data_IF_477125787854
#
_entry.id   IF_477125787854
#
_cell.length_a   1.000
_cell.length_b   1.000
_cell.length_c   1.000
_cell.angle_alpha   90.00
_cell.angle_beta   90.00
_cell.angle_gamma   90.00
#
_symmetry.space_group_name_H-M   'P 1'
#
loop_
_entity.id
_entity.type
_entity.pdbx_description
1 polymer ?
#
# COMPACT_ATOMS: atom_id res chain seq x y z
N UNK A 1 -23.13 -22.30 -47.22
CA UNK A 1 -22.54 -24.22 -46.88
C UNK A 1 -24.36 -24.53 -45.84
N UNK A 2 -25.22 -24.19 -46.09
CA UNK A 2 -25.92 -25.31 -46.70
C UNK A 2 -27.42 -26.02 -45.05
N UNK A 3 -28.36 -26.24 -45.37
CA UNK A 3 -29.32 -26.57 -46.08
C UNK A 3 -30.03 -26.77 -45.50
N UNK A 4 -31.52 -26.93 -45.98
CA UNK A 4 -33.07 -27.13 -46.03
C UNK A 4 -33.64 -27.89 -45.26
N UNK A 5 -34.85 -27.65 -45.05
CA UNK A 5 -36.04 -28.86 -44.44
C UNK A 5 -36.45 -29.98 -45.58
N UNK A 6 -37.85 -30.69 -45.06
CA UNK A 6 -38.25 -31.38 -45.66
C UNK A 6 -40.01 -31.18 -45.16
N UNK A 7 -40.94 -30.62 -45.80
CA UNK A 7 -42.13 -30.90 -46.95
C UNK A 7 -43.35 -31.00 -45.73
N UNK A 8 -44.88 -30.67 -46.10
CA UNK A 8 -46.29 -30.93 -45.75
C UNK A 8 -46.47 -32.67 -46.06
N UNK A 9 -47.65 -32.43 -45.46
CA UNK A 9 -49.04 -31.85 -46.05
C UNK A 9 -49.99 -33.94 -45.28
N UNK A 10 -51.27 -33.78 -45.69
CA UNK A 10 -52.18 -32.73 -45.25
C UNK A 10 -54.22 -33.37 -44.59
N UNK A 11 -54.76 -32.53 -43.81
CA UNK A 11 -56.40 -32.68 -43.79
C UNK A 11 -56.61 -33.61 -42.78
N UNK A 12 -57.71 -33.55 -41.75
CA UNK A 12 -59.43 -32.82 -42.32
C UNK A 12 -59.52 -32.16 -41.05
N UNK A 13 -60.76 -31.61 -41.84
CA UNK A 13 -61.61 -30.63 -40.55
C UNK A 13 -61.99 -30.37 -39.56
N UNK A 14 -62.18 -29.35 -38.11
CA UNK A 14 -62.87 -29.37 -37.70
C UNK A 14 -63.69 -28.04 -37.21
N UNK A 15 -64.88 -27.54 -37.46
CA UNK A 15 -65.82 -26.63 -36.85
C UNK A 15 -65.24 -25.55 -36.97
N UNK A 16 -66.36 -24.64 -37.18
CA UNK A 16 -66.04 -23.44 -37.51
C UNK A 16 -65.98 -22.45 -35.67
N UNK A 17 -65.26 -22.42 -34.98
CA UNK A 17 -65.39 -21.21 -33.82
C UNK A 17 -64.60 -20.02 -34.39
N UNK A 18 -65.15 -18.48 -34.66
CA UNK A 18 -64.67 -17.27 -35.20
C UNK A 18 -64.05 -17.00 -33.64
N UNK A 19 -62.87 -17.45 -33.81
CA UNK A 19 -61.92 -16.19 -32.90
C UNK A 19 -61.44 -15.65 -33.87
N UNK A 20 -61.51 -14.47 -33.32
CA UNK A 20 -61.63 -13.05 -34.07
C UNK A 20 -59.04 -13.27 -34.30
N UNK A 21 -58.77 -12.96 -35.37
CA UNK A 21 -57.86 -12.85 -35.46
C UNK A 21 -56.73 -11.57 -34.69
N UNK A 22 -56.05 -11.40 -33.22
CA UNK A 22 -55.58 -10.37 -32.62
C UNK A 22 -54.91 -10.00 -33.94
N UNK A 23 -54.77 -8.78 -34.06
CA UNK A 23 -54.31 -8.13 -35.76
C UNK A 23 -52.65 -8.33 -35.32
N UNK A 24 -52.23 -9.18 -36.28
CA UNK A 24 -50.60 -9.13 -36.61
C UNK A 24 -49.95 -7.55 -36.47
N UNK A 25 -49.51 -7.13 -36.16
CA UNK A 25 -48.75 -5.71 -35.87
C UNK A 25 -48.29 -5.47 -37.43
N UNK A 26 -49.01 -4.62 -38.18
CA UNK A 26 -48.72 -4.53 -39.40
C UNK A 26 -47.09 -4.39 -39.85
N UNK A 27 -46.39 -4.47 -41.37
CA UNK A 27 -44.98 -4.05 -41.44
C UNK A 27 -44.89 -2.83 -40.62
N UNK A 28 -45.57 -2.02 -41.05
CA UNK A 28 -45.06 -0.16 -41.03
C UNK A 28 -44.58 -0.15 -39.62
N UNK A 29 -45.47 -0.99 -38.57
CA UNK A 29 -45.69 -0.81 -36.84
C UNK A 29 -43.98 -1.28 -36.17
N UNK A 30 -43.91 -2.52 -36.76
CA UNK A 30 -42.47 -3.27 -36.85
C UNK A 30 -41.12 -2.17 -37.28
N UNK A 31 -41.36 -1.79 -38.45
CA UNK A 31 -40.83 -0.76 -38.70
C UNK A 31 -40.08 0.49 -38.01
N UNK A 32 -41.61 0.85 -37.84
CA UNK A 32 -41.34 2.21 -36.53
C UNK A 32 -40.72 2.12 -35.31
N UNK A 33 -41.12 0.37 -34.69
CA UNK A 33 -40.31 -0.09 -33.82
C UNK A 33 -38.57 -0.28 -33.78
N UNK A 34 -38.81 -0.97 -35.10
CA UNK A 34 -37.20 -1.28 -35.38
C UNK A 34 -36.43 -0.18 -35.27
N UNK A 35 -36.95 1.11 -36.00
CA UNK A 35 -35.95 2.81 -35.84
C UNK A 35 -35.94 2.98 -34.85
N UNK A 36 -36.84 3.00 -33.59
CA UNK A 36 -37.25 3.56 -32.35
C UNK A 36 -35.89 2.79 -31.28
N UNK A 37 -35.62 1.48 -31.65
CA UNK A 37 -34.86 0.75 -30.86
C UNK A 37 -32.92 1.23 -31.63
N UNK A 38 -32.91 1.05 -33.13
CA UNK A 38 -31.78 1.48 -33.37
C UNK A 38 -31.29 2.64 -32.69
N UNK A 39 -32.51 3.90 -32.56
CA UNK A 39 -31.98 5.37 -32.43
C UNK A 39 -31.98 4.88 -30.52
N UNK A 40 -32.50 4.28 -29.86
CA UNK A 40 -32.03 4.04 -28.50
C UNK A 40 -30.61 3.52 -28.06
N UNK A 41 -30.85 2.36 -29.14
CA UNK A 41 -28.98 1.99 -29.12
C UNK A 41 -28.13 2.97 -29.21
N UNK A 42 -28.18 3.85 -30.26
CA UNK A 42 -27.06 5.35 -30.93
C UNK A 42 -26.96 5.90 -29.32
N UNK A 43 -28.24 5.93 -28.89
CA UNK A 43 -27.88 6.86 -27.70
C UNK A 43 -27.26 6.00 -26.53
N UNK A 44 -27.72 5.08 -26.27
CA UNK A 44 -26.53 4.34 -25.17
C UNK A 44 -25.32 4.23 -26.03
N UNK A 45 -25.06 3.86 -26.65
CA UNK A 45 -23.81 3.84 -27.19
C UNK A 45 -22.65 5.31 -27.11
N UNK A 46 -23.39 5.86 -27.29
CA UNK A 46 -23.06 7.54 -27.07
C UNK A 46 -22.86 8.14 -25.47
N UNK A 47 -23.46 7.42 -24.87
CA UNK A 47 -23.46 7.99 -23.36
C UNK A 47 -21.96 6.52 -22.62
N UNK A 48 -22.51 5.37 -23.57
CA UNK A 48 -21.32 4.87 -22.44
C UNK A 48 -19.76 5.74 -23.38
N UNK A 49 -19.47 5.97 -24.41
CA UNK A 49 -18.60 6.26 -25.14
C UNK A 49 -18.00 7.94 -23.99
N UNK A 50 -18.83 8.32 -23.89
CA UNK A 50 -18.84 10.06 -23.35
C UNK A 50 -18.15 9.60 -22.00
N UNK A 51 -18.75 8.47 -20.72
CA UNK A 51 -18.42 8.02 -19.60
C UNK A 51 -16.93 7.02 -20.05
N UNK A 52 -16.30 7.01 -20.54
CA UNK A 52 -15.12 5.83 -21.30
C UNK A 52 -14.09 7.19 -21.33
N UNK A 53 -15.12 8.63 -22.19
CA UNK A 53 -13.91 9.65 -22.52
C UNK A 53 -14.06 10.50 -21.05
N UNK A 54 -14.73 10.21 -20.05
CA UNK A 54 -14.60 10.83 -19.58
C UNK A 54 -13.54 9.90 -17.95
N UNK A 55 -13.95 9.13 -17.78
CA UNK A 55 -12.42 8.40 -17.40
C UNK A 55 -11.27 8.33 -17.55
N UNK A 56 -10.78 8.48 -18.99
CA UNK A 56 -9.76 8.79 -19.34
C UNK A 56 -9.40 9.84 -19.16
N UNK A 57 -10.27 11.06 -18.85
CA UNK A 57 -9.82 12.34 -18.52
C UNK A 57 -10.14 12.39 -16.89
N UNK A 58 -10.17 11.33 -16.06
CA UNK A 58 -9.86 11.69 -14.54
C UNK A 58 -11.15 11.69 -13.96
N UNK A 59 -11.94 12.28 -14.79
CA UNK A 59 -13.88 13.03 -14.38
C UNK A 59 -14.31 11.62 -13.85
N UNK A 60 -14.11 11.02 -13.12
CA UNK A 60 -14.82 9.61 -12.20
C UNK A 60 -16.41 10.09 -12.18
N UNK A 61 -16.69 11.12 -11.64
CA UNK A 61 -18.26 11.32 -11.51
C UNK A 61 -18.60 11.59 -12.40
N UNK A 62 -18.24 12.07 -13.34
CA UNK A 62 -19.03 12.51 -14.98
C UNK A 62 -19.26 11.18 -15.72
N UNK A 63 -17.80 10.28 -15.16
CA UNK A 63 -18.62 9.33 -16.14
C UNK A 63 -19.31 8.03 -15.23
N UNK A 64 -19.64 7.93 -13.94
CA UNK A 64 -20.42 7.88 -13.52
C UNK A 64 -22.50 7.75 -13.68
N UNK A 65 -22.03 9.65 -13.78
CA UNK A 65 -23.23 10.37 -14.31
C UNK A 65 -23.87 9.78 -15.84
N UNK A 66 -22.96 9.22 -16.85
CA UNK A 66 -22.92 8.99 -18.48
C UNK A 66 -23.24 7.40 -17.82
N UNK A 67 -22.81 6.80 -17.32
CA UNK A 67 -22.95 5.19 -17.41
C UNK A 67 -24.57 5.30 -16.72
N UNK A 68 -24.90 5.68 -15.54
CA UNK A 68 -26.33 5.79 -15.16
C UNK A 68 -27.43 6.30 -16.09
N UNK A 69 -27.17 7.01 -16.54
CA UNK A 69 -28.18 7.18 -18.18
C UNK A 69 -28.46 6.40 -19.01
N UNK A 70 -27.10 5.74 -19.45
CA UNK A 70 -27.04 4.36 -20.06
C UNK A 70 -27.70 3.20 -19.44
N UNK A 71 -27.19 3.14 -18.55
CA UNK A 71 -27.87 1.32 -17.37
C UNK A 71 -29.66 2.09 -17.53
N UNK A 72 -29.94 3.65 -17.27
CA UNK A 72 -31.55 3.50 -17.20
C UNK A 72 -32.14 3.37 -18.80
N UNK A 73 -31.18 3.81 -19.62
CA UNK A 73 -32.06 3.80 -21.01
C UNK A 73 -32.08 2.27 -21.40
N UNK A 74 -30.79 1.36 -21.16
CA UNK A 74 -30.77 0.12 -21.70
C UNK A 74 -32.03 -0.67 -20.71
N UNK A 75 -31.99 -0.99 -19.32
CA UNK A 75 -33.10 -1.19 -18.69
C UNK A 75 -34.48 -0.96 -19.32
N UNK A 76 -34.97 0.36 -19.38
CA UNK A 76 -36.29 0.98 -20.32
C UNK A 76 -36.91 0.19 -21.29
N UNK A 77 -35.47 -0.21 -21.95
CA UNK A 77 -35.82 -0.60 -23.73
C UNK A 77 -36.21 -1.74 -23.90
N UNK A 78 -35.61 -2.94 -22.60
CA UNK A 78 -34.90 -4.56 -22.49
C UNK A 78 -35.76 -5.01 -21.60
N UNK A 79 -36.82 -4.35 -21.10
CA UNK A 79 -38.07 -4.40 -19.69
C UNK A 79 -38.30 -6.01 -19.66
N UNK A 80 -37.84 -7.12 -20.72
CA UNK A 80 -38.24 -8.58 -20.44
C UNK A 80 -37.11 -9.46 -21.40
N UNK A 81 -35.81 -9.12 -21.36
CA UNK A 81 -34.51 -10.13 -22.06
C UNK A 81 -33.11 -9.39 -21.07
N UNK A 82 -32.56 -10.38 -20.69
CA UNK A 82 -31.37 -10.06 -20.74
C UNK A 82 -30.55 -10.05 -21.75
N UNK A 83 -29.77 -9.26 -22.53
CA UNK A 83 -29.15 -8.62 -23.40
C UNK A 83 -27.72 -8.03 -23.19
N UNK A 84 -26.81 -8.65 -24.01
CA UNK A 84 -25.45 -8.24 -24.01
C UNK A 84 -25.26 -6.57 -23.90
N UNK A 85 -26.48 -5.79 -24.06
CA UNK A 85 -26.21 -4.44 -24.46
C UNK A 85 -26.24 -3.98 -22.80
N UNK A 86 -27.35 -4.70 -22.32
CA UNK A 86 -27.82 -4.50 -20.72
C UNK A 86 -26.65 -4.92 -19.28
N UNK A 87 -25.91 -5.62 -20.43
CA UNK A 87 -24.90 -6.64 -19.21
C UNK A 87 -23.61 -5.28 -18.96
N UNK A 88 -23.36 -4.98 -20.63
CA UNK A 88 -21.75 -4.18 -21.00
C UNK A 88 -22.15 -2.76 -19.90
N UNK A 89 -23.76 -2.59 -19.94
CA UNK A 89 -24.19 -1.17 -18.92
C UNK A 89 -23.53 -1.45 -17.79
N UNK A 90 -24.38 -2.73 -16.71
CA UNK A 90 -24.29 -2.86 -16.13
C UNK A 90 -22.88 -2.86 -15.37
N UNK A 91 -22.38 -3.41 -16.21
CA UNK A 91 -20.32 -3.88 -16.09
C UNK A 91 -20.07 -2.32 -15.91
N UNK A 92 -20.17 -1.50 -17.17
CA UNK A 92 -19.44 -0.10 -17.12
C UNK A 92 -19.95 0.63 -15.77
N UNK A 93 -21.46 0.68 -15.24
CA UNK A 93 -21.92 1.26 -14.29
C UNK A 93 -21.27 0.69 -12.82
N UNK A 94 -21.02 -0.63 -13.05
CA UNK A 94 -20.67 -1.22 -11.59
C UNK A 94 -18.73 -0.83 -11.23
N UNK A 95 -18.42 -0.68 -12.46
CA UNK A 95 -16.71 -0.41 -12.24
C UNK A 95 -16.99 0.68 -11.79
N UNK A 96 -17.81 1.91 -12.69
CA UNK A 96 -17.35 2.86 -12.05
C UNK A 96 -17.87 3.36 -10.93
N UNK A 97 -19.00 2.77 -9.96
CA UNK A 97 -19.04 2.61 -9.14
C UNK A 97 -18.83 2.22 -7.31
N UNK A 98 -17.19 1.34 -7.77
CA UNK A 98 -16.62 0.11 -7.20
C UNK A 98 -14.85 1.83 -7.37
N UNK A 99 -15.15 2.71 -8.58
CA UNK A 99 -14.19 3.58 -8.57
C UNK A 99 -14.51 4.57 -7.86
N UNK A 100 -15.69 5.50 -7.87
CA UNK A 100 -16.16 6.36 -7.18
C UNK A 100 -16.27 6.27 -5.52
N UNK A 101 -16.25 4.90 -4.59
CA UNK A 101 -16.11 4.79 -3.90
C UNK A 101 -17.63 3.64 -3.21
N UNK A 102 -18.23 3.16 -3.81
CA UNK A 102 -19.52 2.74 -3.98
C UNK A 102 -19.62 0.98 -4.08
N UNK A 103 -18.47 0.05 -3.49
CA UNK A 103 -18.62 -0.82 -3.99
C UNK A 103 -19.11 -1.44 -3.96
N UNK A 104 -20.02 -1.87 -3.13
CA UNK A 104 -21.58 -2.68 -2.65
C UNK A 104 -22.40 -2.61 -3.97
N UNK A 105 -22.55 -1.28 -4.20
CA UNK A 105 -23.77 -0.98 -5.31
C UNK A 105 -22.96 -2.00 -6.97
N UNK A 106 -21.35 -1.45 -6.70
CA UNK A 106 -20.98 -1.96 -7.78
C UNK A 106 -20.57 -3.51 -8.03
N UNK A 107 -20.87 -4.20 -6.73
CA UNK A 107 -20.81 -5.46 -7.13
C UNK A 107 -21.68 -5.86 -7.38
N UNK A 108 -23.12 -5.69 -7.19
CA UNK A 108 -24.12 -6.09 -7.10
C UNK A 108 -24.67 -5.70 -9.34
N UNK A 109 -24.22 -4.81 -9.49
CA UNK A 109 -24.32 -4.53 -11.31
C UNK A 109 -23.39 -5.68 -11.74
N UNK A 110 -21.71 -6.05 -11.37
CA UNK A 110 -20.78 -6.31 -11.78
C UNK A 110 -21.24 -7.90 -11.93
N UNK A 111 -22.10 -8.40 -11.10
CA UNK A 111 -22.31 -9.76 -10.99
C UNK A 111 -23.64 -10.21 -12.10
N UNK A 112 -24.30 -8.65 -12.18
CA UNK A 112 -25.50 -8.97 -12.89
C UNK A 112 -25.29 -8.92 -14.60
N UNK A 113 -23.99 -8.66 -15.11
CA UNK A 113 -22.93 -8.30 -16.19
C UNK A 113 -22.73 -10.29 -16.12
N UNK A 114 -23.14 -10.86 -15.37
CA UNK A 114 -22.74 -12.11 -15.90
C UNK A 114 -21.32 -12.74 -16.07
N UNK A 115 -20.46 -12.32 -15.30
CA UNK A 115 -18.31 -12.09 -15.63
C UNK A 115 -18.05 -13.76 -16.20
N UNK A 116 -18.98 -14.79 -16.11
CA UNK A 116 -18.87 -16.15 -16.42
C UNK A 116 -19.23 -16.49 -17.97
N UNK A 117 -20.19 -15.82 -17.88
CA UNK A 117 -20.99 -16.74 -19.32
C UNK A 117 -19.89 -16.36 -20.45
N UNK A 118 -19.66 -17.30 -21.32
CA UNK A 118 -19.03 -17.09 -22.65
C UNK A 118 -19.80 -16.13 -23.44
N UNK A 119 -19.38 -15.33 -24.12
CA UNK A 119 -20.07 -14.65 -24.97
C UNK A 119 -18.38 -14.21 -25.89
N UNK A 120 -18.95 -13.79 -27.20
CA UNK A 120 -18.60 -13.53 -27.92
C UNK A 120 -17.81 -11.84 -28.09
N UNK A 121 -16.55 -11.36 -28.24
CA UNK A 121 -15.81 -10.25 -28.18
C UNK A 121 -15.87 -9.69 -26.32
N UNK A 122 -15.76 -10.51 -25.34
CA UNK A 122 -15.95 -9.98 -23.81
C UNK A 122 -14.31 -9.97 -23.72
N UNK A 123 -13.92 -9.31 -23.07
CA UNK A 123 -12.53 -9.61 -21.99
C UNK A 123 -12.95 -10.18 -20.30
N UNK A 124 -12.88 -11.49 -20.44
CA UNK A 124 -13.59 -12.60 -19.07
C UNK A 124 -12.35 -11.61 -18.43
N UNK A 125 -11.18 -11.60 -18.61
CA UNK A 125 -10.52 -11.30 -17.27
C UNK A 125 -10.67 -9.94 -16.65
N UNK A 126 -10.98 -8.74 -17.29
CA UNK A 126 -11.29 -7.82 -17.03
C UNK A 126 -12.99 -7.52 -16.15
N UNK A 127 -13.65 -8.52 -16.22
CA UNK A 127 -14.43 -8.61 -15.47
C UNK A 127 -14.44 -9.63 -14.28
N UNK A 128 -14.36 -10.28 -14.01
CA UNK A 128 -13.50 -11.20 -13.10
C UNK A 128 -12.31 -10.08 -12.15
N UNK A 129 -11.38 -9.03 -12.72
CA UNK A 129 -10.64 -8.32 -12.24
C UNK A 129 -11.81 -7.09 -11.68
N UNK A 130 -12.75 -6.85 -12.28
CA UNK A 130 -13.34 -5.51 -11.77
C UNK A 130 -14.11 -6.10 -10.39
N UNK A 131 -14.80 -7.32 -10.51
CA UNK A 131 -15.72 -7.85 -9.11
C UNK A 131 -14.38 -8.28 -8.07
N UNK A 132 -13.21 -8.52 -8.19
CA UNK A 132 -11.96 -8.67 -7.50
C UNK A 132 -12.06 -7.94 -6.70
N UNK A 133 -12.00 -6.20 -7.45
CA UNK A 133 -11.61 -4.84 -7.13
C UNK A 133 -12.58 -4.59 -6.15
N UNK A 134 -14.01 -4.42 -6.35
CA UNK A 134 -15.21 -4.43 -5.30
C UNK A 134 -15.01 -5.54 -4.05
N UNK A 135 -14.68 -6.42 -4.16
CA UNK A 135 -14.70 -7.41 -3.05
C UNK A 135 -13.65 -6.70 -2.55
N UNK A 136 -12.25 -6.66 -2.57
CA UNK A 136 -11.29 -5.76 -2.04
C UNK A 136 -11.42 -4.58 -1.22
N UNK A 137 -12.11 -3.89 -2.51
CA UNK A 137 -12.55 -2.24 -1.73
C UNK A 137 -13.71 -2.80 -0.50
N UNK A 138 -14.82 -3.82 -0.74
CA UNK A 138 -15.37 -4.34 0.68
C UNK A 138 -14.82 -4.72 1.93
N UNK A 139 -13.40 -5.33 2.39
CA UNK A 139 -12.41 -5.65 2.83
C UNK A 139 -12.93 -7.35 2.83
N UNK A 140 -13.55 -7.69 1.85
CA UNK A 140 -13.89 -9.27 1.56
C UNK A 140 -12.57 -9.78 1.24
N UNK A 141 -11.49 -9.79 1.32
CA UNK A 141 -10.46 -10.44 0.74
C UNK A 141 -10.19 -11.53 0.20
N UNK A 142 -11.07 -12.71 0.50
CA UNK A 142 -10.65 -14.00 0.43
C UNK A 142 -11.37 -14.43 -1.16
N UNK A 143 -12.86 -13.86 -1.20
CA UNK A 143 -13.36 -13.47 -2.31
C UNK A 143 -12.83 -13.11 -3.31
N UNK A 144 -11.84 -11.78 -3.03
CA UNK A 144 -11.14 -10.76 -3.73
C UNK A 144 -10.27 -11.64 -4.44
N UNK A 145 -9.26 -12.67 -3.67
CA UNK A 145 -8.19 -13.81 -3.72
C UNK A 145 -9.20 -14.50 -5.26
N UNK A 146 -9.74 -15.21 -4.72
CA UNK A 146 -10.69 -15.74 -5.88
C UNK A 146 -10.91 -15.31 -7.15
N UNK A 147 -11.47 -13.76 -7.28
CA UNK A 147 -11.50 -13.84 -8.48
C UNK A 147 -10.15 -13.23 -9.44
N UNK A 148 -9.13 -13.33 -8.70
CA UNK A 148 -7.81 -12.32 -9.00
C UNK A 148 -7.81 -13.50 -9.91
N UNK A 149 -7.61 -14.93 -9.27
CA UNK A 149 -7.24 -15.84 -9.47
C UNK A 149 -7.75 -16.59 -11.13
N UNK A 150 -9.32 -15.91 -11.32
CA UNK A 150 -10.14 -16.16 -12.01
C UNK A 150 -9.92 -15.52 -13.10
N UNK A 151 -9.52 -14.17 -12.74
CA UNK A 151 -9.23 -12.95 -14.03
C UNK A 151 -7.90 -13.58 -14.75
N UNK A 152 -6.80 -13.97 -14.05
CA UNK A 152 -5.33 -14.67 -14.17
C UNK A 152 -5.90 -15.53 -15.17
N UNK A 153 -6.55 -16.49 -15.31
CA UNK A 153 -7.24 -17.72 -16.14
C UNK A 153 -7.12 -16.85 -17.31
N UNK A 154 -7.56 -15.96 -17.64
CA UNK A 154 -7.72 -15.09 -18.83
C UNK A 154 -7.06 -14.01 -19.54
N UNK A 155 -6.50 -13.67 -18.91
CA UNK A 155 -5.29 -12.61 -19.31
C UNK A 155 -4.44 -13.29 -19.74
N UNK A 156 -3.46 -12.50 -21.09
CA UNK A 156 -2.83 -12.91 -22.10
C UNK A 156 -1.72 -11.69 -22.15
N UNK A 157 -1.85 -10.77 -21.76
CA UNK A 157 -1.43 -9.63 -21.90
C UNK A 157 -0.46 -9.64 -20.70
N UNK A 158 0.60 -9.63 -20.64
CA UNK A 158 1.40 -9.57 -19.09
C UNK A 158 1.18 -8.20 -17.90
N UNK A 159 1.48 -7.07 -18.74
CA UNK A 159 0.72 -6.32 -18.15
C UNK A 159 -0.66 -6.46 -17.07
N UNK A 160 -1.58 -7.00 -17.38
CA UNK A 160 -2.88 -7.02 -16.77
C UNK A 160 -2.55 -8.26 -16.11
N UNK A 161 -2.06 -9.29 -16.26
CA UNK A 161 -1.17 -10.21 -15.09
C UNK A 161 -0.47 -9.56 -13.79
N UNK A 162 0.52 -8.66 -14.30
CA UNK A 162 1.34 -7.96 -13.36
C UNK A 162 0.19 -7.05 -12.17
N UNK A 163 -0.99 -6.70 -13.12
CA UNK A 163 -1.72 -5.79 -12.10
C UNK A 163 -2.58 -6.81 -11.18
N UNK A 164 -2.96 -7.67 -12.01
CA UNK A 164 -3.93 -9.14 -11.16
C UNK A 164 -2.36 -9.34 -9.94
N UNK A 165 -2.09 -10.09 -10.38
CA UNK A 165 -0.62 -10.17 -9.11
C UNK A 165 -0.71 -9.27 -8.22
N UNK A 166 -0.18 -7.65 -8.45
CA UNK A 166 0.13 -6.62 -7.38
C UNK A 166 -1.20 -6.59 -6.61
N UNK A 167 -2.28 -6.95 -7.31
CA UNK A 167 -3.60 -6.53 -6.49
C UNK A 167 -4.00 -7.91 -5.20
N UNK A 168 -3.26 -8.80 -5.86
CA UNK A 168 -3.29 -10.07 -4.66
C UNK A 168 -2.64 -10.05 -3.48
N UNK A 169 -1.00 -9.52 -3.77
CA UNK A 169 0.17 -9.35 -3.25
C UNK A 169 -0.36 -8.52 -2.21
N UNK A 170 -1.59 -7.34 -2.24
CA UNK A 170 -1.94 -6.32 -1.84
C UNK A 170 -2.85 -7.14 -0.78
N UNK A 171 -3.47 -8.07 -1.03
CA UNK A 171 -4.64 -8.62 -0.10
C UNK A 171 -3.78 -9.99 0.53
N UNK A 172 -3.16 -10.26 0.12
CA UNK A 172 -1.86 -11.40 1.21
C UNK A 172 -0.96 -10.68 2.08
N UNK A 173 -1.05 -9.20 2.07
CA UNK A 173 0.06 -8.64 3.21
C UNK A 173 -1.34 -8.13 3.92
N UNK A 174 -2.64 -7.34 3.54
CA UNK A 174 -3.94 -6.96 4.03
C UNK A 174 -3.86 -8.31 5.48
N UNK A 175 -4.52 -9.60 4.85
CA UNK A 175 -4.72 -10.88 5.73
C UNK A 175 -3.40 -11.19 6.43
N UNK A 176 -1.98 -10.95 6.83
CA UNK A 176 -1.00 -11.37 7.24
C UNK A 176 -0.20 -12.46 6.85
N UNK A 177 -0.21 -12.50 5.51
CA UNK A 177 0.40 -13.68 4.62
C UNK A 177 1.58 -13.05 3.61
N UNK A 178 3.03 -12.60 4.42
CA UNK A 178 3.60 -12.06 4.27
C UNK A 178 4.58 -12.96 3.37
N UNK A 179 4.68 -14.46 3.07
CA UNK A 179 5.28 -14.95 2.25
C UNK A 179 4.40 -15.17 0.84
N UNK A 180 3.14 -15.51 0.96
CA UNK A 180 2.57 -15.55 -0.18
C UNK A 180 2.35 -13.78 -1.20
N UNK A 181 2.04 -12.95 -0.33
CA UNK A 181 2.24 -11.44 -1.00
C UNK A 181 3.85 -11.76 -1.65
N UNK A 182 4.57 -11.82 -0.68
CA UNK A 182 5.87 -12.04 -1.67
C UNK A 182 6.13 -12.86 -2.94
N UNK A 183 5.53 -13.60 -3.27
CA UNK A 183 5.32 -14.54 -4.18
C UNK A 183 4.67 -13.46 -5.66
N UNK A 184 3.43 -13.20 -4.99
CA UNK A 184 2.58 -12.61 -5.95
C UNK A 184 3.43 -11.25 -6.69
N UNK A 185 3.74 -10.85 -5.93
CA UNK A 185 4.77 -8.94 -6.00
C UNK A 185 5.91 -9.59 -6.80
N UNK A 186 6.47 -10.73 -6.38
CA UNK A 186 7.76 -11.21 -7.49
C UNK A 186 6.90 -11.40 -8.72
N UNK A 187 6.03 -12.19 -9.06
CA UNK A 187 5.53 -12.46 -10.18
C UNK A 187 4.68 -11.26 -10.93
N UNK A 188 4.24 -10.33 -10.31
CA UNK A 188 3.66 -8.60 -10.62
C UNK A 188 4.78 -7.77 -11.30
N UNK A 189 6.18 -8.12 -10.51
CA UNK A 189 7.33 -7.94 -11.15
C UNK A 189 7.84 -8.59 -12.33
N UNK A 190 7.99 -9.57 -12.58
CA UNK A 190 8.44 -10.50 -14.12
C UNK A 190 7.51 -10.13 -15.19
N UNK A 191 5.98 -10.24 -14.15
CA UNK A 191 4.62 -9.75 -15.34
C UNK A 191 5.00 -8.53 -16.00
N UNK A 192 4.87 -7.17 -15.10
CA UNK A 192 5.52 -5.68 -15.74
C UNK A 192 6.90 -5.32 -16.87
N UNK A 193 7.97 -6.38 -16.33
CA UNK A 193 9.24 -6.35 -17.10
C UNK A 193 9.01 -7.13 -18.04
N UNK A 194 8.29 -8.14 -18.76
CA UNK A 194 7.68 -8.89 -19.89
C UNK A 194 6.81 -7.90 -20.79
N UNK A 195 5.80 -7.09 -19.86
CA UNK A 195 5.54 -6.12 -20.67
C UNK A 195 6.11 -4.74 -21.10
N UNK A 196 7.24 -4.18 -20.61
CA UNK A 196 8.13 -3.37 -20.75
C UNK A 196 7.67 -2.51 -19.95
N UNK A 197 6.95 -2.77 -18.55
CA UNK A 197 6.26 -1.41 -17.67
C UNK A 197 7.44 -1.72 -16.29
N UNK A 198 8.76 -0.84 -17.12
CA UNK A 198 9.94 -1.09 -15.92
C UNK A 198 9.81 -0.78 -14.48
N UNK A 199 9.21 0.12 -14.89
CA UNK A 199 8.72 1.18 -13.02
C UNK A 199 7.99 0.52 -12.42
N UNK A 200 6.75 -0.28 -13.00
CA UNK A 200 5.95 -1.21 -12.13
C UNK A 200 6.46 -2.55 -11.83
N UNK A 201 7.54 -2.22 -12.37
CA UNK A 201 8.15 -3.81 -12.10
C UNK A 201 8.98 -3.84 -10.94
N UNK A 202 10.09 -2.70 -10.97
CA UNK A 202 10.65 -2.35 -9.99
C UNK A 202 9.78 -2.11 -8.97
N UNK A 203 8.72 -1.01 -8.63
CA UNK A 203 7.48 -0.96 -7.94
C UNK A 203 7.36 -2.29 -6.85
N UNK A 204 6.81 -3.27 -7.79
CA UNK A 204 6.39 -4.80 -7.47
C UNK A 204 7.54 -5.20 -6.50
N UNK A 205 8.97 -5.69 -7.30
CA UNK A 205 9.87 -5.73 -6.61
C UNK A 205 10.31 -5.45 -5.25
N UNK A 206 10.31 -3.94 -4.78
CA UNK A 206 10.56 -3.13 -3.90
C UNK A 206 9.26 -3.70 -2.85
N UNK A 207 8.44 -3.65 -2.91
CA UNK A 207 7.10 -4.32 -2.01
C UNK A 207 7.50 -5.78 -1.87
N UNK A 208 7.90 -6.31 -3.13
CA UNK A 208 7.82 -8.26 -2.35
C UNK A 208 9.53 -8.00 -1.63
N UNK A 209 10.41 -7.63 -2.09
CA UNK A 209 11.36 -7.39 -0.67
C UNK A 209 10.68 -6.57 0.87
N UNK A 210 10.09 -5.87 1.35
CA UNK A 210 9.42 -5.18 1.99
C UNK A 210 8.48 -7.04 2.53
N UNK A 211 7.89 -7.51 2.07
CA UNK A 211 7.07 -8.94 2.48
C UNK A 211 8.38 -9.59 2.58
N UNK A 212 9.29 -9.51 2.03
CA UNK A 212 10.56 -10.82 2.10
C UNK A 212 11.33 -10.85 3.95
N UNK A 213 11.13 -9.56 3.78
CA UNK A 213 11.70 -8.94 5.09
C UNK A 213 11.23 -9.37 6.35
N UNK A 214 9.46 -8.99 6.47
CA UNK A 214 8.98 -9.32 7.34
C UNK A 214 8.52 -10.59 7.23
N UNK A 215 8.49 -10.97 6.84
CA UNK A 215 8.48 -13.01 6.75
C UNK A 215 9.39 -13.97 7.73
N UNK A 216 10.49 -13.13 7.78
CA UNK A 216 11.85 -13.82 7.87
C UNK A 216 11.90 -15.18 7.70
N UNK A 217 11.40 -15.59 6.29
CA UNK A 217 11.55 -16.62 5.57
C UNK A 217 12.38 -16.94 4.69
N UNK A 218 12.77 -15.82 4.32
CA UNK A 218 13.52 -15.60 2.62
C UNK A 218 14.95 -15.62 3.34
N UNK A 219 16.31 -16.11 2.87
CA UNK A 219 17.61 -15.93 3.05
C UNK A 219 17.92 -14.66 2.37
N UNK A 220 19.04 -14.11 3.41
CA UNK A 220 19.20 -13.00 3.15
C UNK A 220 19.74 -12.37 1.23
N UNK A 221 20.47 -13.48 0.66
CA UNK A 221 20.46 -13.63 -0.42
C UNK A 221 19.38 -13.63 -1.85
N UNK A 222 18.51 -14.07 -1.10
CA UNK A 222 17.31 -14.45 -1.72
C UNK A 222 16.33 -12.48 -2.02
N UNK A 223 16.93 -11.96 -0.70
CA UNK A 223 16.22 -10.51 -0.07
C UNK A 223 16.96 -9.47 -1.28
N UNK A 224 18.44 -9.75 -1.10
CA UNK A 224 19.76 -8.90 -1.76
C UNK A 224 19.33 -9.09 -3.34
N UNK A 225 19.06 -10.18 -3.44
CA UNK A 225 19.13 -10.57 -5.28
C UNK A 225 17.90 -9.72 -5.47
N UNK A 226 16.59 -9.30 -4.83
CA UNK A 226 15.54 -9.24 -5.14
C UNK A 226 15.90 -7.47 -5.00
N UNK A 227 16.39 -6.82 -4.38
CA UNK A 227 17.13 -5.70 -4.26
C UNK A 227 17.90 -4.97 -5.30
N UNK A 228 18.86 -5.98 -5.57
CA UNK A 228 19.60 -5.71 -7.13
C UNK A 228 18.77 -5.64 -7.99
N UNK A 229 17.71 -6.42 -7.87
CA UNK A 229 16.35 -6.54 -9.82
C UNK A 229 15.96 -5.56 -9.61
N UNK A 230 15.61 -5.01 -8.66
CA UNK A 230 14.65 -3.40 -8.28
C UNK A 230 15.52 -2.37 -8.70
N UNK A 231 16.76 -2.08 -8.29
CA UNK A 231 17.80 -1.27 -8.55
C UNK A 231 18.18 -1.13 -10.23
N UNK A 232 18.21 -2.49 -10.91
CA UNK A 232 18.65 -2.37 -11.95
C UNK A 232 17.29 -2.19 -13.01
N UNK A 233 16.48 -2.58 -12.76
CA UNK A 233 14.78 -2.08 -13.08
C UNK A 233 14.70 -0.83 -13.33
N UNK A 234 14.70 -0.06 -12.25
CA UNK A 234 14.80 1.13 -11.99
C UNK A 234 15.86 2.40 -12.55
N UNK A 235 16.65 1.82 -12.44
CA UNK A 235 18.04 2.10 -13.35
C UNK A 235 17.78 2.41 -14.66
N UNK A 236 17.17 1.35 -15.35
CA UNK A 236 16.86 0.86 -17.44
C UNK A 236 15.81 1.65 -17.76
N UNK A 237 15.06 2.18 -16.60
CA UNK A 237 13.32 3.20 -16.96
C UNK A 237 14.03 4.37 -17.14
N UNK A 238 14.36 5.13 -18.56
CA UNK A 238 14.78 6.34 -18.87
C UNK A 238 13.34 6.98 -18.85
N UNK A 239 12.09 6.53 -18.73
CA UNK A 239 10.93 7.02 -19.62
C UNK A 239 10.22 7.36 -17.64
N UNK A 240 10.61 7.23 -16.77
CA UNK A 240 10.48 7.56 -15.75
C UNK A 240 10.53 8.49 -15.22
N UNK A 241 9.76 9.65 -14.23
CA UNK A 241 10.06 11.20 -13.52
C UNK A 241 10.74 10.71 -12.78
N UNK A 242 11.84 11.02 -12.90
CA UNK A 242 12.66 10.80 -11.94
C UNK A 242 12.82 11.31 -10.55
N UNK A 243 11.54 12.20 -10.27
CA UNK A 243 11.19 12.24 -8.90
C UNK A 243 10.12 10.96 -8.22
N UNK A 244 9.77 10.25 -8.92
CA UNK A 244 9.27 8.49 -8.57
C UNK A 244 9.98 7.90 -8.04
N UNK A 245 11.24 7.96 -8.30
CA UNK A 245 12.76 7.22 -8.37
C UNK A 245 12.90 7.48 -6.72
N UNK A 246 12.65 8.58 -5.98
CA UNK A 246 13.13 9.23 -4.54
C UNK A 246 12.31 7.95 -3.67
N UNK A 247 10.93 7.57 -3.68
CA UNK A 247 10.62 6.99 -2.73
C UNK A 247 11.33 5.45 -2.70
N UNK A 248 11.23 5.09 -4.17
CA UNK A 248 12.10 3.57 -4.51
C UNK A 248 13.20 3.67 -3.76
N UNK A 249 14.22 4.36 -4.06
CA UNK A 249 15.90 4.92 -3.30
C UNK A 249 15.69 4.84 -1.85
N UNK A 250 14.80 5.27 -1.04
CA UNK A 250 14.36 5.49 -0.03
C UNK A 250 13.96 3.89 0.51
N UNK A 251 13.18 3.35 -0.06
CA UNK A 251 12.93 1.51 0.16
C UNK A 251 14.03 1.01 -0.07
N UNK A 252 14.40 0.98 -1.28
CA UNK A 252 15.84 0.38 -1.36
C UNK A 252 16.80 0.35 -0.22
N UNK A 253 16.75 1.38 0.47
CA UNK A 253 17.95 1.61 1.42
C UNK A 253 17.67 0.94 2.40
N UNK A 254 16.57 1.09 2.68
CA UNK A 254 15.44 0.39 4.22
C UNK A 254 15.93 -0.67 3.78
N UNK A 255 15.65 -1.78 2.80
CA UNK A 255 16.23 -2.84 2.60
C UNK A 255 17.61 -3.50 2.78
N UNK A 256 18.42 -2.87 2.03
CA UNK A 256 20.14 -2.67 2.35
C UNK A 256 20.12 -2.50 3.88
N UNK A 257 19.12 -1.52 4.60
CA UNK A 257 19.66 -1.54 5.64
C UNK A 257 19.51 -2.51 6.94
N UNK A 258 17.97 -3.42 6.76
CA UNK A 258 17.42 -4.79 7.49
C UNK A 258 18.57 -5.95 7.25
N UNK A 259 19.03 -5.47 5.67
CA UNK A 259 20.10 -7.24 5.37
C UNK A 259 21.76 -6.65 5.95
N UNK A 260 21.78 -5.41 6.87
CA UNK A 260 22.74 -5.00 7.70
C UNK A 260 23.72 -4.61 6.72
N UNK A 261 23.51 -4.29 5.17
CA UNK A 261 23.96 -3.81 3.64
C UNK A 261 24.48 -2.13 4.48
N UNK A 262 24.96 -1.61 5.56
CA UNK A 262 24.52 -0.48 5.73
C UNK A 262 25.13 0.53 4.59
N UNK A 263 26.59 0.80 4.73
CA UNK A 263 27.11 1.63 3.06
C UNK A 263 26.48 1.40 1.68
N UNK A 264 25.62 0.59 1.31
CA UNK A 264 24.55 0.28 0.62
C UNK A 264 23.19 0.78 1.07
N UNK A 265 22.88 1.14 2.09
CA UNK A 265 21.72 1.76 2.22
C UNK A 265 21.65 3.41 2.86
N UNK A 266 22.99 3.63 2.77
CA UNK A 266 23.75 5.28 2.58
C UNK A 266 23.81 5.58 1.36
N UNK A 267 23.93 4.99 0.44
CA UNK A 267 24.20 4.98 -1.15
C UNK A 267 23.17 5.31 -1.90
N UNK A 268 21.84 4.13 -1.22
CA UNK A 268 20.34 4.11 -2.26
C UNK A 268 19.73 5.42 -1.26
N UNK A 269 19.85 5.77 0.50
CA UNK A 269 19.04 6.92 0.98
C UNK A 269 19.89 8.41 -0.21
N UNK A 270 21.12 8.41 0.22
CA UNK A 270 21.67 9.75 -0.94
C UNK A 270 21.41 9.65 -2.23
N UNK A 271 20.98 8.79 -3.15
CA UNK A 271 20.25 8.84 -4.63
C UNK A 271 19.12 9.26 -4.19
N UNK A 272 17.88 9.23 -2.98
CA UNK A 272 16.80 9.31 -2.93
C UNK A 272 16.58 10.63 -2.48
N UNK A 273 17.50 11.16 -1.45
CA UNK A 273 17.87 12.48 -1.22
C UNK A 273 17.06 13.81 -2.06
N UNK A 274 18.02 14.25 -3.09
CA UNK A 274 17.56 14.82 -3.99
C UNK A 274 16.70 14.89 -4.74
N UNK A 275 15.75 13.51 -4.89
CA UNK A 275 14.83 13.35 -5.63
C UNK A 275 13.59 13.01 -4.90
N UNK A 276 13.32 13.74 -3.21
CA UNK A 276 11.85 14.43 -2.92
C UNK A 276 11.26 15.68 -3.02
N UNK A 277 10.03 15.34 -3.38
CA UNK A 277 9.06 16.42 -3.69
C UNK A 277 8.54 17.13 -2.04
N UNK A 278 8.42 16.27 -1.15
CA UNK A 278 7.58 16.97 -0.24
C UNK A 278 8.29 17.02 1.04
N UNK A 279 8.51 18.34 2.19
CA UNK A 279 9.30 18.39 3.27
C UNK A 279 9.45 16.86 4.20
N UNK A 280 8.41 16.10 4.24
CA UNK A 280 7.77 14.97 4.76
C UNK A 280 8.76 14.17 4.43
N UNK A 281 9.05 13.81 3.29
CA UNK A 281 9.27 12.86 2.38
C UNK A 281 10.94 12.57 2.74
N UNK A 282 11.43 14.16 2.45
CA UNK A 282 12.95 14.26 2.66
C UNK A 282 13.09 14.49 4.08
N UNK A 283 12.37 14.92 4.70
CA UNK A 283 12.86 14.39 6.42
C UNK A 283 12.67 12.78 7.14
N UNK A 284 12.27 12.25 6.42
CA UNK A 284 12.26 10.78 6.07
C UNK A 284 13.59 10.28 5.96
N UNK A 285 13.73 10.48 4.78
CA UNK A 285 15.35 10.31 4.11
C UNK A 285 16.42 10.83 5.21
N UNK A 286 16.59 11.74 5.86
CA UNK A 286 17.59 12.09 6.24
C UNK A 286 17.69 11.24 7.85
N UNK A 287 16.35 11.33 8.47
CA UNK A 287 16.49 10.20 9.79
C UNK A 287 16.95 9.00 9.07
N UNK A 288 16.90 7.79 8.05
CA UNK A 288 17.34 6.84 7.72
C UNK A 288 18.70 7.21 7.25
N UNK A 289 19.37 8.65 6.74
CA UNK A 289 20.86 8.30 7.14
C UNK A 289 21.40 8.57 8.34
N UNK A 290 21.14 9.61 9.26
CA UNK A 290 21.21 9.57 10.09
C UNK A 290 21.24 8.11 11.32
N UNK A 291 20.52 7.30 10.99
CA UNK A 291 20.75 5.86 11.13
C UNK A 291 21.37 5.46 10.84
N UNK A 292 21.52 4.93 9.54
CA UNK A 292 22.62 4.17 9.07
C UNK A 292 23.89 5.12 9.27
N UNK A 293 24.56 6.00 9.50
CA UNK A 293 25.67 6.76 10.11
C UNK A 293 26.16 6.79 11.58
N UNK A 294 24.50 6.45 12.16
CA UNK A 294 24.58 5.83 13.69
C UNK A 294 25.61 4.18 14.12
N UNK A 295 24.69 3.46 13.06
CA UNK A 295 25.40 2.72 13.04
C UNK A 295 26.82 2.01 12.15
N UNK A 296 27.22 2.94 11.03
CA UNK A 296 28.69 3.03 10.89
C UNK A 296 29.55 3.66 12.01
N UNK A 297 29.13 4.33 12.95
CA UNK A 297 30.24 4.69 13.77
C UNK A 297 30.36 6.17 13.28
N UNK A 298 30.11 6.95 12.23
CA UNK A 298 30.07 8.21 11.41
C UNK A 298 29.22 9.15 12.79
N UNK A 299 29.63 9.72 13.60
CA UNK A 299 28.28 10.27 15.01
C UNK A 299 28.39 11.55 14.59
N UNK A 300 29.36 12.23 13.58
CA UNK A 300 29.44 13.26 13.70
C UNK A 300 28.21 13.72 11.92
N UNK A 301 28.53 12.87 11.12
CA UNK A 301 27.82 12.77 10.00
C UNK A 301 26.02 12.73 10.29
N UNK A 302 25.64 11.66 11.42
CA UNK A 302 24.69 10.82 11.67
C UNK A 302 23.63 12.25 12.64
N UNK A 303 24.77 13.13 12.99
CA UNK A 303 24.13 14.37 14.06
C UNK A 303 23.84 15.30 12.92
N UNK A 304 24.15 15.53 12.15
CA UNK A 304 23.84 16.76 11.01
C UNK A 304 22.36 16.31 10.42
N UNK A 305 22.35 14.81 10.08
CA UNK A 305 21.57 14.57 9.28
C UNK A 305 20.07 14.08 10.65
N UNK A 306 19.99 13.82 11.72
CA UNK A 306 19.11 13.70 12.32
C UNK A 306 18.73 15.34 13.06
N UNK A 307 19.62 16.29 13.05
CA UNK A 307 19.38 17.60 13.56
C UNK A 307 18.30 18.31 12.54
N UNK A 308 18.94 17.95 11.02
CA UNK A 308 18.21 18.70 10.07
C UNK A 308 16.50 17.60 9.79
N UNK A 309 16.80 16.56 10.10
CA UNK A 309 15.33 15.28 9.88
C UNK A 309 14.33 16.14 11.29
N UNK A 310 14.98 16.28 12.36
CA UNK A 310 14.17 16.95 13.55
C UNK A 310 13.70 18.39 13.06
N UNK A 311 13.98 18.85 12.74
CA UNK A 311 13.73 20.20 12.27
C UNK A 311 12.74 20.52 10.94
N UNK A 312 13.02 19.66 10.01
CA UNK A 312 11.85 19.10 8.97
C UNK A 312 10.49 18.70 9.43
N UNK A 313 10.87 17.60 10.31
CA UNK A 313 9.52 16.84 10.88
C UNK A 313 8.88 17.81 11.63
N UNK A 314 9.65 18.83 12.74
CA UNK A 314 8.86 19.72 13.11
C UNK A 314 7.87 20.71 12.27
N UNK A 315 8.86 21.51 11.25
CA UNK A 315 7.76 21.88 10.35
C UNK A 315 6.72 21.40 9.88
N UNK A 316 6.47 20.30 9.42
CA UNK A 316 5.44 19.31 8.59
C UNK A 316 4.34 19.50 10.18
N UNK A 317 4.82 19.15 11.18
CA UNK A 317 3.86 18.55 12.36
C UNK A 317 4.48 17.41 12.56
N UNK A 318 4.83 16.51 12.13
CA UNK A 318 5.04 15.30 12.52
C UNK A 318 5.43 15.10 13.60
N UNK A 319 5.38 15.08 14.88
CA UNK A 319 6.07 15.11 15.82
C UNK A 319 5.92 13.62 16.57
N UNK A 320 6.13 12.45 16.21
CA UNK A 320 6.50 11.49 16.41
C UNK A 320 7.60 11.42 15.46
N UNK A 321 7.51 11.32 14.52
CA UNK A 321 9.23 11.33 13.83
C UNK A 321 9.90 12.31 14.09
N UNK A 322 9.57 13.41 14.26
CA UNK A 322 10.57 14.53 15.05
C UNK A 322 10.96 13.83 16.73
N UNK A 323 10.18 13.61 17.53
CA UNK A 323 10.72 12.94 18.33
C UNK A 323 11.76 11.79 18.60
N UNK A 324 11.40 10.98 17.37
CA UNK A 324 12.81 9.72 17.09
C UNK A 324 13.59 10.44 16.37
N UNK A 325 14.06 11.62 15.86
CA UNK A 325 15.15 11.88 15.07
C UNK A 325 16.02 12.92 16.27
N UNK A 326 15.11 13.51 17.55
CA UNK A 326 15.97 14.04 18.58
C UNK A 326 16.68 12.81 18.68
N UNK A 327 15.95 11.53 19.29
CA UNK A 327 16.28 10.14 19.85
C UNK A 327 17.69 9.74 19.16
N UNK A 328 17.58 9.85 17.91
CA UNK A 328 18.94 9.32 17.10
C UNK A 328 19.89 10.62 17.03
N UNK A 329 19.59 11.66 17.44
CA UNK A 329 20.61 12.76 17.58
C UNK A 329 21.37 12.56 19.09
N UNK A 330 20.62 12.04 20.00
CA UNK A 330 20.74 12.06 21.29
C UNK A 330 21.80 11.42 21.91
N UNK A 331 21.33 10.08 20.40
CA UNK A 331 22.77 9.19 20.70
C UNK A 331 23.67 9.34 19.86
N UNK A 332 23.99 10.17 19.07
CA UNK A 332 24.86 10.59 17.93
C UNK A 332 26.32 11.29 19.28
N UNK A 333 24.88 12.48 19.98
CA UNK A 333 25.89 13.02 20.55
C UNK A 333 26.28 12.36 21.89
N UNK A 334 25.82 11.42 22.49
CA UNK A 334 26.14 10.59 23.91
C UNK A 334 27.33 10.14 23.18
N UNK A 335 27.68 9.22 22.09
CA UNK A 335 28.86 8.91 22.05
C UNK A 335 30.36 9.70 21.18
N UNK A 336 29.86 10.97 21.02
CA UNK A 336 31.01 12.20 20.77
C UNK A 336 31.15 12.25 22.11
N UNK A 337 30.59 11.92 23.13
CA UNK A 337 30.78 12.65 24.43
C UNK A 337 30.02 13.90 25.07
N UNK A 338 29.33 14.26 23.98
CA UNK A 338 28.43 15.49 24.59
C UNK A 338 27.60 15.27 25.29
N UNK A 339 27.19 14.48 26.72
CA UNK A 339 26.37 14.11 27.15
C UNK A 339 25.41 15.46 27.83
N UNK A 340 25.83 16.04 27.69
CA UNK A 340 24.39 17.75 28.01
C UNK A 340 24.32 17.73 26.74
N UNK A 341 24.04 18.03 25.42
CA UNK A 341 23.70 18.06 24.75
C UNK A 341 22.79 17.14 24.48
N UNK A 342 23.29 16.06 24.48
CA UNK A 342 22.27 14.75 24.48
C UNK A 342 21.38 14.06 25.55
N UNK A 343 21.72 14.74 26.66
CA UNK A 343 20.43 15.12 27.71
C UNK A 343 19.63 16.13 26.86
N UNK A 344 20.07 17.00 26.56
CA UNK A 344 18.68 18.18 25.99
C UNK A 344 18.05 17.41 24.77
N UNK A 345 18.50 16.77 24.12
CA UNK A 345 18.04 15.82 22.66
C UNK A 345 17.39 14.92 23.37
N UNK A 346 17.31 14.18 24.34
CA UNK A 346 16.75 13.07 24.72
C UNK A 346 14.95 13.75 25.83
N UNK A 347 15.45 14.82 26.50
CA UNK A 347 14.27 15.87 27.10
C UNK A 347 13.42 16.30 25.49
N UNK A 348 13.74 16.32 24.46
CA UNK A 348 12.75 16.77 23.77
C UNK A 348 12.28 15.32 22.67
N UNK A 349 13.28 14.50 22.30
CA UNK A 349 12.30 13.00 22.21
C UNK A 349 11.30 12.30 23.42
N UNK A 350 11.78 12.81 24.51
CA UNK A 350 10.63 12.35 25.79
C UNK A 350 9.51 13.06 25.81
N UNK A 351 9.39 14.44 25.44
CA UNK A 351 8.35 15.10 25.19
C UNK A 351 7.75 15.09 23.86
N UNK A 352 8.12 14.60 22.48
CA UNK A 352 7.37 14.27 21.52
C UNK A 352 6.71 12.98 21.89
N UNK A 353 7.18 12.21 22.21
CA UNK A 353 6.78 10.55 22.53
C UNK A 353 5.46 10.49 23.42
N UNK A 354 5.47 11.71 24.30
CA UNK A 354 4.44 11.90 25.66
C UNK A 354 2.91 13.27 24.86
N UNK A 355 3.45 13.60 23.83
CA UNK A 355 2.66 14.11 23.12
C UNK A 355 2.10 13.60 22.25
N UNK A 356 2.30 12.41 21.54
CA UNK A 356 1.77 11.40 20.85
C UNK A 356 1.67 9.88 21.27
N UNK A 357 1.35 9.83 22.53
CA UNK A 357 1.70 8.70 23.13
C UNK A 357 2.27 7.21 23.28
N UNK A 358 3.39 7.64 22.45
CA UNK A 358 4.24 6.73 22.08
C UNK A 358 4.96 6.18 23.27
N UNK A 359 4.46 5.04 24.03
CA UNK A 359 5.33 4.30 25.49
C UNK A 359 6.58 3.96 24.81
N UNK A 360 6.48 3.47 23.42
CA UNK A 360 8.14 2.82 23.16
C UNK A 360 9.19 3.60 23.30
N UNK A 361 9.02 5.16 22.34
CA UNK A 361 9.84 6.37 22.11
C UNK A 361 9.80 6.97 23.68
N UNK A 362 9.31 6.84 24.60
CA UNK A 362 8.78 7.16 25.90
C UNK A 362 10.08 6.46 26.68
N UNK A 363 9.94 4.89 26.88
CA UNK A 363 10.65 4.35 27.72
C UNK A 363 12.20 4.29 27.17
N UNK A 364 12.51 4.55 25.85
CA UNK A 364 13.86 4.89 25.09
C UNK A 364 14.68 5.95 25.19
N UNK A 365 13.74 6.76 25.62
CA UNK A 365 14.09 8.36 25.92
C UNK A 365 14.11 8.05 27.71
N UNK A 366 13.39 7.83 28.74
CA UNK A 366 14.22 7.49 29.81
C UNK A 366 15.00 6.76 29.97
N UNK A 367 15.57 5.85 28.82
CA UNK A 367 17.03 5.01 29.08
C UNK A 367 17.66 5.41 28.93
N UNK A 368 17.70 6.30 27.53
CA UNK A 368 18.39 7.29 27.25
C UNK A 368 19.09 8.64 28.48
N UNK A 369 18.34 9.30 28.74
CA UNK A 369 18.38 9.86 29.76
C UNK A 369 18.79 9.77 31.18
N UNK A 370 18.63 8.19 31.49
CA UNK A 370 19.34 7.56 32.71
C UNK A 370 20.58 7.66 32.21
N UNK A 371 21.26 6.96 31.24
CA UNK A 371 22.61 7.46 30.52
C UNK A 371 23.68 8.64 30.78
N UNK A 372 23.26 9.45 30.48
CA UNK A 372 23.62 10.49 30.07
C UNK A 372 23.43 11.13 31.47
N UNK A 373 22.27 11.07 31.88
CA UNK A 373 22.60 11.43 33.89
C UNK A 373 23.21 10.85 34.16
N UNK A 374 24.10 9.51 34.34
CA UNK A 374 25.51 8.62 34.79
C UNK A 374 26.30 8.97 34.38
N UNK A 375 26.70 9.68 33.12
CA UNK A 375 27.98 10.05 32.49
C UNK A 375 28.22 11.48 33.19
N UNK A 376 27.16 12.54 33.40
CA UNK A 376 27.57 13.63 34.03
C UNK A 376 27.25 13.64 35.28
N UNK A 377 27.42 12.60 36.29
CA UNK A 377 27.78 12.40 37.78
C UNK A 377 26.23 12.74 38.20
N UNK A 378 24.98 13.01 37.45
CA UNK A 378 23.75 12.64 37.94
C UNK A 378 23.16 11.69 38.89
N UNK A 379 23.59 11.17 39.88
CA UNK A 379 23.23 9.48 40.08
C UNK A 379 21.32 9.44 40.14
N UNK A 380 21.18 10.54 41.15
CA UNK A 380 19.66 10.74 41.44
C UNK A 380 18.79 10.75 40.21
N UNK A 381 19.13 11.83 39.58
CA UNK A 381 18.55 11.58 38.19
C UNK A 381 18.93 10.08 37.43
N UNK A 382 19.72 9.24 37.28
CA UNK A 382 20.07 8.22 36.47
C UNK A 382 18.87 7.18 36.99
N UNK A 383 19.25 7.39 38.59
CA UNK A 383 18.10 6.24 39.10
C UNK A 383 16.66 6.31 38.68
N UNK A 384 16.40 7.88 38.63
CA UNK A 384 14.72 8.00 38.18
C UNK A 384 14.30 7.83 37.03
N UNK A 385 15.26 8.13 36.25
CA UNK A 385 14.87 7.64 34.67
C UNK A 385 14.95 6.49 34.03
N UNK A 386 15.89 5.66 34.76
CA UNK A 386 15.74 4.16 34.74
C UNK A 386 14.48 3.53 35.50
N UNK A 387 14.22 3.75 36.55
CA UNK A 387 12.87 3.15 37.22
C UNK A 387 11.87 3.58 36.24
N UNK A 388 11.94 5.17 35.63
CA UNK A 388 11.05 5.59 34.57
C UNK A 388 10.47 4.31 33.33
N UNK A 389 11.87 4.28 32.84
CA UNK A 389 11.75 3.53 31.57
C UNK A 389 11.30 2.01 31.63
N UNK A 390 12.10 1.28 33.32
CA UNK A 390 11.53 0.03 33.47
C UNK A 390 10.07 0.13 33.42
N UNK A 391 9.32 1.17 34.58
CA UNK A 391 7.87 0.81 34.54
C UNK A 391 6.95 0.83 33.06
N UNK A 392 7.59 1.41 31.78
CA UNK A 392 7.04 1.74 30.93
C UNK A 392 7.10 0.46 29.80
N UNK A 393 8.54 -0.19 30.12
CA UNK A 393 8.24 -1.19 29.15
C UNK A 393 7.98 -2.47 29.23
N UNK A 394 7.02 -2.26 30.38
CA UNK A 394 6.11 -3.82 30.99
C UNK A 394 5.46 -4.53 29.59
N UNK A 395 5.15 -4.08 28.56
CA UNK A 395 5.05 -4.88 27.17
C UNK A 395 5.79 -5.38 26.80
N UNK A 396 7.59 -4.76 26.60
CA UNK A 396 8.39 -4.94 25.92
C UNK A 396 8.83 -6.71 26.46
N UNK A 397 9.63 -7.33 25.07
CA UNK A 397 10.26 -8.82 25.32
C UNK A 397 11.73 -8.06 26.57
N UNK A 398 11.39 -9.69 27.33
CA UNK A 398 12.21 -10.15 28.26
C UNK A 398 13.44 -9.53 28.00
N UNK A 399 14.25 -9.30 27.40
CA UNK A 399 15.77 -8.71 27.05
C UNK A 399 15.64 -7.59 27.13
N UNK A 400 14.79 -6.06 27.08
CA UNK A 400 14.28 -5.27 27.54
C UNK A 400 14.62 -4.65 29.19
N UNK A 401 13.71 -5.84 29.30
CA UNK A 401 13.57 -5.17 31.08
C UNK A 401 14.81 -5.77 31.63
N UNK A 402 15.37 -6.93 31.57
CA UNK A 402 16.66 -7.19 31.79
C UNK A 402 17.73 -6.68 31.16
N UNK A 403 17.99 -5.90 30.38
CA UNK A 403 18.91 -4.86 30.00
C UNK A 403 18.44 -3.52 31.04
N UNK A 404 17.73 -2.95 31.26
CA UNK A 404 17.10 -2.26 31.94
C UNK A 404 17.41 -2.30 33.28
N UNK A 405 16.75 -3.31 33.96
CA UNK A 405 17.12 -4.19 35.22
C UNK A 405 18.81 -3.69 35.64
N UNK A 406 19.65 -4.19 34.51
CA UNK A 406 21.18 -4.11 34.77
C UNK A 406 21.74 -3.09 35.00
N UNK A 407 21.30 -2.03 34.05
CA UNK A 407 21.09 -0.45 34.02
C UNK A 407 21.15 0.51 35.20
N UNK A 408 20.21 0.11 35.70
CA UNK A 408 19.08 0.63 37.30
C UNK A 408 20.07 -0.16 38.22
N UNK A 409 20.37 -1.38 38.42
CA UNK A 409 21.65 -2.29 39.63
C UNK A 409 22.64 -1.05 39.62
N UNK A 410 23.42 -0.85 38.31
CA UNK A 410 24.49 -0.33 37.63
C UNK A 410 24.58 1.39 38.50
N UNK A 411 23.76 1.98 38.43
CA UNK A 411 23.60 3.20 38.96
C UNK A 411 23.06 2.94 40.10
N UNK A 412 22.60 1.96 41.37
CA UNK A 412 22.46 2.02 42.30
C UNK A 412 23.83 1.76 43.01
N UNK A 413 24.03 0.53 42.20
CA UNK A 413 25.72 0.89 42.84
C UNK A 413 26.75 2.13 43.01
N UNK A 414 26.97 2.67 41.78
CA UNK A 414 27.26 4.17 41.62
C UNK A 414 27.42 4.91 42.56
N UNK A 415 25.47 5.02 42.48
CA UNK A 415 25.35 6.12 43.92
C UNK A 415 25.23 5.47 45.51
N UNK A 416 25.40 4.37 46.10
CA UNK A 416 25.64 3.83 47.14
C UNK A 416 27.39 4.14 47.66
N UNK A 417 27.92 3.95 46.32
CA UNK A 417 29.55 3.79 46.49
C UNK A 417 29.87 5.28 46.65
N UNK A 418 29.19 6.28 46.25
CA UNK A 418 29.42 7.85 46.06
C UNK A 418 28.99 8.21 47.64
N UNK A 419 27.68 8.07 48.01
CA UNK A 419 27.07 8.41 49.47
C UNK A 419 27.99 7.59 50.35
N UNK A 420 28.42 6.61 50.14
CA UNK A 420 29.58 5.54 51.40
C UNK A 420 30.84 6.95 51.20
N UNK A 421 31.50 7.25 50.19
CA UNK A 421 32.62 8.08 49.65
C UNK A 421 32.28 9.28 50.72
N UNK A 422 31.39 9.84 50.57
CA UNK A 422 30.08 11.14 51.48
C UNK A 422 30.34 11.28 52.76
N UNK A 423 30.17 9.68 53.07
CA UNK A 423 30.05 9.74 54.45
C UNK A 423 31.13 9.14 55.40
N UNK A 424 32.28 9.10 54.61
CA UNK A 424 33.65 8.77 54.98
C UNK A 424 34.13 9.78 56.41
N UNK A 425 34.43 9.92 57.21
CA UNK A 425 35.17 10.54 58.16
C UNK A 425 36.61 11.40 57.83
N UNK A 426 36.28 12.48 57.41
CA UNK A 426 37.66 13.22 57.18
C UNK A 426 38.18 13.18 58.56
N UNK A 427 39.56 12.07 58.11
CA UNK A 427 40.31 12.15 59.15
C UNK A 427 41.67 13.85 58.78
N UNK A 428 41.40 14.52 59.26
CA UNK A 428 41.74 16.08 59.95
C UNK A 428 43.02 15.14 60.41
N UNK A 429 44.29 15.17 59.94
CA UNK A 429 45.68 14.77 60.39
C UNK A 429 45.98 16.25 60.94
#
# INVERSE_FOLDING_TARGET
>A
MEEIAPRSSPVPRGSHLKLEPVPKPSNCKKKKEKRKWLQQEANIQTLTRAGLRALQAGQAQEALGSFQKAFLLASKVLSTRDSPVLRACAFNLGAAYVETGDPAIGLELLLRAHPEEKFEGWCHGDQCFNVALAYHALGELTQALDWYHRALGHYQSQGDHGEAQAKMGACYEALGWPKQAACSLQEASRAYARAGQLWDAALAQVAAVRCMLSSGQHGPSEVLQALEESRELADADCSTDRALLGPLYNDLGMGYFQLQLFPLAVEAFLQALPLCRQPAEQATVLQNLGMAYNVLGSYQEAQEFHQKAANLHGSVGQRLEQGRSFGGLAFSLSQMGDHRAAWDSYLHALQAAQDTGDMKGQWQACEGLGAAAARLGQHEKSLKYYKEALAQCQHEPGSVRERLVAKLADAMRTFLAQERLARAPILVT
#
